data_IF_783958571713
#
_entry.id   IF_783958571713
#
_cell.length_a   1.000
_cell.length_b   1.000
_cell.length_c   1.000
_cell.angle_alpha   90.00
_cell.angle_beta   90.00
_cell.angle_gamma   90.00
#
_symmetry.space_group_name_H-M   'P 1'
#
loop_
_entity.id
_entity.type
_entity.pdbx_description
1 polymer ?
#
# COMPACT_ATOMS: atom_id res chain seq x y z
N UNK A 1 -11.07 -3.80 6.70
CA UNK A 1 -10.21 -3.20 5.47
C UNK A 1 -10.11 -3.83 4.37
N UNK A 2 -9.21 -3.28 3.25
CA UNK A 2 -9.48 -4.00 2.04
C UNK A 2 -7.77 -3.51 1.93
N UNK A 3 -6.78 -4.90 1.64
CA UNK A 3 -5.51 -4.52 1.30
C UNK A 3 -5.26 -5.03 0.20
N UNK A 4 -4.15 -4.84 -0.19
CA UNK A 4 -3.89 -4.66 -1.97
C UNK A 4 -2.24 -5.25 -2.07
N UNK A 5 -2.11 -5.95 -2.68
CA UNK A 5 0.05 -5.33 -2.83
C UNK A 5 -0.53 -4.85 -4.18
N UNK A 6 0.60 -3.87 -4.76
CA UNK A 6 0.99 -3.48 -5.72
C UNK A 6 2.42 -3.23 -6.34
N UNK A 7 2.53 -2.41 -7.16
CA UNK A 7 3.90 -2.05 -7.68
C UNK A 7 5.10 -3.46 -8.22
N UNK A 8 6.17 -2.95 -8.06
CA UNK A 8 7.04 -4.02 -8.48
C UNK A 8 7.13 -6.21 -8.46
N UNK A 9 6.51 -6.15 -6.58
CA UNK A 9 6.57 -7.34 -6.97
C UNK A 9 5.09 -8.17 -7.29
N UNK A 10 3.98 -7.37 -7.21
CA UNK A 10 2.52 -7.31 -8.31
C UNK A 10 2.60 -7.22 -9.60
N UNK A 11 3.43 -6.78 -10.04
CA UNK A 11 3.65 -6.75 -11.76
C UNK A 11 4.89 -7.72 -11.98
N UNK A 12 5.30 -8.35 -11.09
CA UNK A 12 6.69 -9.47 -11.08
C UNK A 12 7.79 -9.10 -11.77
N UNK A 13 8.14 -7.56 -11.05
CA UNK A 13 9.34 -6.43 -12.20
C UNK A 13 10.25 -6.61 -11.05
N UNK A 14 10.09 -6.58 -9.99
CA UNK A 14 10.96 -6.90 -8.68
C UNK A 14 12.34 -7.10 -8.67
N UNK A 15 12.87 -6.33 -7.94
CA UNK A 15 14.65 -6.48 -8.24
C UNK A 15 14.72 -6.90 -6.98
N UNK A 16 15.97 -7.49 -6.42
CA UNK A 16 16.65 -7.29 -4.97
C UNK A 16 17.02 -6.49 -4.27
N UNK A 17 16.45 -5.08 -4.92
CA UNK A 17 16.39 -4.32 -3.93
C UNK A 17 14.86 -2.82 -3.86
N UNK A 18 14.07 -3.81 -4.70
CA UNK A 18 12.60 -3.60 -4.76
C UNK A 18 12.19 -3.68 -2.89
N UNK A 19 11.45 -2.81 -2.69
CA UNK A 19 10.32 -2.62 -1.59
C UNK A 19 8.88 -3.36 -1.84
N UNK A 20 8.33 -3.85 -0.74
CA UNK A 20 6.63 -4.14 -0.86
C UNK A 20 5.68 -3.50 -0.56
N UNK A 21 5.26 -2.77 -1.85
CA UNK A 21 3.88 -2.08 -2.06
C UNK A 21 2.66 -2.36 -1.08
N UNK A 22 2.35 -2.01 -0.31
CA UNK A 22 0.61 -2.58 0.35
C UNK A 22 -0.26 -1.11 0.18
N UNK A 23 -1.19 -1.55 -0.37
CA UNK A 23 -2.33 -0.76 0.02
C UNK A 23 -3.43 -0.33 0.89
N UNK A 24 -3.59 -0.33 2.04
CA UNK A 24 -4.92 -0.28 3.25
C UNK A 24 -6.00 0.37 2.89
N UNK A 25 -6.67 -0.16 3.20
CA UNK A 25 -8.27 0.84 2.90
C UNK A 25 -8.87 0.84 3.89
N UNK A 26 -8.85 1.10 4.86
CA UNK A 26 -9.61 1.82 6.15
C UNK A 26 -11.01 2.68 6.38
N UNK A 27 -11.88 2.36 6.96
CA UNK A 27 -12.97 2.80 6.84
C UNK A 27 -12.95 4.52 7.55
N UNK A 28 -12.03 4.43 8.80
CA UNK A 28 -11.85 5.92 9.19
C UNK A 28 -10.13 5.55 9.57
N UNK A 29 -9.20 6.80 8.98
CA UNK A 29 -7.93 7.33 9.15
C UNK A 29 -7.42 8.30 9.68
N UNK A 30 -6.79 7.66 10.83
CA UNK A 30 -6.38 8.42 12.07
C UNK A 30 -4.35 9.07 12.02
N UNK A 31 -4.09 9.65 12.74
CA UNK A 31 -3.10 10.00 12.58
C UNK A 31 -1.89 8.80 13.44
N UNK A 32 -2.35 8.29 14.09
CA UNK A 32 -1.84 7.04 15.05
C UNK A 32 -1.95 5.95 14.41
N UNK A 33 -2.74 5.30 13.26
CA UNK A 33 -2.72 4.25 12.23
C UNK A 33 -1.66 4.65 11.40
N UNK A 34 -1.03 5.99 11.09
CA UNK A 34 -0.25 6.34 9.84
C UNK A 34 1.15 5.92 10.98
N UNK A 35 1.28 6.84 12.12
CA UNK A 35 2.12 6.40 13.10
C UNK A 35 2.70 5.01 13.14
N UNK A 36 1.96 4.21 13.58
CA UNK A 36 2.18 2.81 14.11
C UNK A 36 2.51 1.81 12.63
N UNK A 37 1.84 2.35 11.36
CA UNK A 37 2.00 1.51 10.57
C UNK A 37 3.58 1.87 10.16
N UNK A 38 3.99 3.01 10.22
CA UNK A 38 5.52 3.31 10.03
C UNK A 38 6.23 3.03 10.85
N UNK A 39 5.82 2.95 12.25
CA UNK A 39 6.94 2.07 13.20
C UNK A 39 6.96 0.66 12.59
N UNK A 40 5.70 -0.06 12.10
CA UNK A 40 5.80 -1.46 11.85
C UNK A 40 6.64 -1.64 10.89
N UNK A 41 6.68 -0.80 9.87
CA UNK A 41 7.16 -1.18 8.64
C UNK A 41 9.20 -0.71 8.82
N UNK A 42 9.10 0.01 9.47
CA UNK A 42 10.89 0.36 10.30
C UNK A 42 11.35 -0.67 10.65
N UNK A 43 10.27 -1.32 11.71
CA UNK A 43 10.76 -2.27 12.48
C UNK A 43 11.33 -3.85 11.22
N UNK A 44 10.42 -4.07 10.47
CA UNK A 44 10.49 -4.67 9.48
C UNK A 44 11.96 -4.65 8.86
N UNK A 45 11.93 -3.91 8.14
CA UNK A 45 13.33 -2.93 7.35
C UNK A 45 14.99 -3.52 8.64
N UNK A 46 14.27 -3.10 9.45
CA UNK A 46 15.56 -3.51 10.48
C UNK A 46 15.46 -4.50 10.84
N UNK A 47 14.86 -5.18 11.46
CA UNK A 47 14.76 -6.64 12.11
C UNK A 47 15.16 -7.97 10.94
N UNK A 48 14.37 -7.82 9.70
CA UNK A 48 14.18 -8.94 8.59
C UNK A 48 14.88 -8.51 7.24
N UNK A 49 15.08 -7.36 7.10
CA UNK A 49 15.83 -6.63 5.82
C UNK A 49 15.15 -6.51 4.64
N UNK A 50 13.73 -6.73 5.42
CA UNK A 50 12.40 -6.50 4.11
C UNK A 50 12.12 -5.07 4.27
N UNK A 51 12.17 -4.50 3.34
CA UNK A 51 11.58 -2.99 2.85
C UNK A 51 9.97 -3.25 2.57
N UNK A 52 8.99 -2.57 3.61
CA UNK A 52 7.48 -2.94 3.76
C UNK A 52 6.76 -0.68 3.07
N UNK A 53 6.70 -0.35 2.16
CA UNK A 53 6.06 1.07 1.86
C UNK A 53 4.60 1.07 1.77
N UNK A 54 4.07 0.89 2.97
CA UNK A 54 2.52 1.05 2.99
C UNK A 54 1.93 2.05 2.49
N UNK A 55 1.02 1.96 1.82
CA UNK A 55 0.30 3.03 1.77
C UNK A 55 -1.14 3.32 2.59
N UNK A 56 -1.58 3.83 3.57
CA UNK A 56 -2.77 4.30 4.14
C UNK A 56 -4.15 4.84 4.13
N UNK A 57 -5.38 4.64 3.22
CA UNK A 57 -6.21 5.69 3.18
C UNK A 57 -7.40 5.62 3.62
N UNK A 58 -8.49 6.45 3.57
CA UNK A 58 -9.32 5.73 4.28
C UNK A 58 -10.56 5.65 2.32
N UNK A 59 -11.65 5.15 3.12
CA UNK A 59 -12.57 5.08 1.85
C UNK A 59 -13.03 6.23 0.89
N UNK A 60 -13.26 7.36 2.06
CA UNK A 60 -13.87 8.39 0.83
C UNK A 60 -12.91 8.68 0.13
N UNK A 61 -11.66 9.10 0.55
CA UNK A 61 -10.44 9.08 -0.49
C UNK A 61 -9.75 8.15 -1.66
N UNK A 62 -10.33 6.62 -1.00
CA UNK A 62 -10.27 5.72 -2.39
C UNK A 62 -11.05 5.56 -3.15
N UNK A 63 -12.48 6.26 -2.78
CA UNK A 63 -13.62 6.46 -3.56
C UNK A 63 -13.30 8.02 -4.74
N UNK A 64 -12.89 8.56 -4.42
CA UNK A 64 -12.35 9.79 -4.70
C UNK A 64 -11.54 9.70 -6.14
N UNK A 65 -10.18 8.61 -5.90
CA UNK A 65 -9.27 7.95 -6.81
C UNK A 65 -10.21 7.44 -7.53
N UNK A 66 -10.78 6.57 -7.17
CA UNK A 66 -11.75 5.49 -8.12
C UNK A 66 -12.80 6.57 -9.33
N UNK A 67 -13.39 7.35 -8.47
CA UNK A 67 -14.07 8.58 -9.69
C UNK A 67 -13.59 9.63 -10.66
N UNK A 68 -12.13 9.38 -10.14
CA UNK A 68 -11.65 10.59 -11.14
C UNK A 68 -10.49 9.78 -11.86
N UNK A 69 -11.00 8.43 -11.58
CA UNK A 69 -9.71 7.36 -12.86
C UNK A 69 -8.29 7.60 -12.60
N UNK A 70 -7.71 7.74 -11.29
CA UNK A 70 -6.22 7.89 -11.34
C UNK A 70 -5.29 7.20 -11.69
N UNK A 71 -4.73 7.58 -12.02
CA UNK A 71 -3.18 6.96 -12.56
C UNK A 71 -3.16 5.71 -11.59
N UNK A 72 -2.63 6.26 -9.88
CA UNK A 72 -2.98 4.99 -8.93
C UNK A 72 -4.30 4.08 -8.72
N UNK A 73 -5.23 4.53 -8.96
CA UNK A 73 -6.38 3.83 -9.19
C UNK A 73 -6.34 2.53 -10.40
N UNK A 74 -6.33 3.63 -11.42
CA UNK A 74 -5.91 2.34 -12.77
C UNK A 74 -4.80 1.11 -12.42
N UNK A 75 -3.87 1.47 -11.80
CA UNK A 75 -2.36 0.97 -11.37
C UNK A 75 -3.24 -0.24 -10.64
N UNK A 76 -3.67 -0.16 -9.56
CA UNK A 76 -4.16 -1.45 -8.16
C UNK A 76 -5.11 -2.00 -9.09
N UNK A 77 -6.29 -1.02 -9.74
CA UNK A 77 -7.40 -2.44 -10.01
C UNK A 77 -6.60 -2.95 -11.71
N UNK A 78 -5.46 -2.34 -12.40
CA UNK A 78 -5.09 -3.47 -13.21
C UNK A 78 -4.59 -4.63 -12.65
N UNK A 79 -3.32 -4.11 -11.78
CA UNK A 79 -2.05 -4.95 -11.36
C UNK A 79 -2.33 -5.47 -10.04
N UNK A 80 -2.90 -4.40 -9.69
CA UNK A 80 -3.32 -5.07 -7.77
C UNK A 80 -3.59 -6.54 -7.32
N UNK A 81 -2.67 -6.54 -6.61
CA UNK A 81 -3.44 -8.15 -6.06
C UNK A 81 -3.98 -7.73 -4.40
N UNK A 82 -5.20 -8.59 -4.63
CA UNK A 82 -5.79 -8.53 -3.04
C UNK A 82 -4.77 -9.54 -1.99
N UNK A 83 -4.92 -8.96 -1.04
CA UNK A 83 -4.04 -9.56 0.20
C UNK A 83 -5.72 -10.35 1.18
#
# INVERSE_FOLDING_TARGET
AEEYLFGSYAAKTQTPFSDIDILIIVSVLTPAMQSRLSGLASEYALKYDICISPILTDIGTWEKNRKFNTLFYQEISRNGIRL
#
